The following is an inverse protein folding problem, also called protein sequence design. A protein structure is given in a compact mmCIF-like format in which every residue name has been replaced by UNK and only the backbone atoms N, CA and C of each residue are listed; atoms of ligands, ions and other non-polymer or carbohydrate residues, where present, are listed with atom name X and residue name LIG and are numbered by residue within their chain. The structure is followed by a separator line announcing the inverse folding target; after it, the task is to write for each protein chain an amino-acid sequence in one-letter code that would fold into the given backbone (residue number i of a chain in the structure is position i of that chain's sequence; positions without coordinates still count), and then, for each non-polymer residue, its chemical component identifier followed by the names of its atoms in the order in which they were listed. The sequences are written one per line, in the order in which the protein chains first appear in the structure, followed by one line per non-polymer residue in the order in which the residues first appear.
data_IF_449428409845
#
_entry.id   IF_449428409845
#
_cell.length_a   1.000
_cell.length_b   1.000
_cell.length_c   1.000
_cell.angle_alpha   90.00
_cell.angle_beta   90.00
_cell.angle_gamma   90.00
#
_symmetry.space_group_name_H-M   'P 1'
#
loop_
_entity.id
_entity.type
_entity.pdbx_description
1 polymer ?
#
# COMPACT_ATOMS: atom_id res chain seq x y z
N UNK A 1 15.62 -11.39 34.63
CA UNK A 1 16.75 -12.35 34.71
C UNK A 1 16.84 -13.66 34.47
N UNK A 2 17.47 -14.64 34.85
CA UNK A 2 17.05 -16.33 34.65
C UNK A 2 16.09 -16.59 35.92
N UNK A 3 15.30 -17.00 35.97
CA UNK A 3 15.16 -18.66 35.90
C UNK A 3 15.66 -19.60 36.50
N UNK A 4 14.83 -20.65 37.39
CA UNK A 4 14.73 -21.59 37.97
C UNK A 4 13.43 -22.16 38.46
N UNK A 5 13.16 -23.60 38.48
CA UNK A 5 13.80 -24.94 38.42
C UNK A 5 13.19 -25.94 38.63
N UNK A 6 14.22 -27.12 37.62
CA UNK A 6 13.16 -28.37 37.36
C UNK A 6 13.14 -29.58 38.09
N UNK A 7 12.47 -30.79 38.55
CA UNK A 7 13.52 -31.39 38.86
C UNK A 7 11.57 -32.64 38.36
N UNK A 8 12.03 -33.73 38.19
CA UNK A 8 12.68 -35.07 37.81
C UNK A 8 12.93 -36.10 37.06
N UNK A 9 13.72 -36.93 36.90
CA UNK A 9 13.43 -37.77 35.39
C UNK A 9 14.06 -39.17 35.93
N UNK A 10 13.44 -40.30 35.50
CA UNK A 10 14.35 -41.53 35.11
C UNK A 10 13.46 -42.33 34.31
N UNK A 11 14.31 -43.55 33.58
CA UNK A 11 15.07 -44.14 33.40
C UNK A 11 15.62 -44.37 31.79
N UNK A 12 16.82 -44.89 31.89
CA UNK A 12 17.47 -45.43 30.36
C UNK A 12 18.39 -46.36 30.56
N UNK A 13 18.23 -47.30 30.04
CA UNK A 13 19.25 -47.84 29.49
C UNK A 13 18.87 -49.47 28.60
N UNK A 14 19.35 -50.20 27.19
CA UNK A 14 20.72 -50.09 26.90
C UNK A 14 20.88 -50.63 25.34
N UNK A 15 21.56 -51.59 24.65
CA UNK A 15 23.22 -51.44 24.77
C UNK A 15 23.81 -51.15 23.29
N UNK A 16 24.80 -50.40 22.56
CA UNK A 16 26.51 -51.51 22.59
C UNK A 16 26.52 -52.54 21.50
N UNK A 17 27.05 -52.53 20.44
CA UNK A 17 28.49 -52.50 20.51
C UNK A 17 29.15 -52.20 19.17
N UNK A 18 29.72 -51.45 18.68
CA UNK A 18 31.50 -51.66 18.19
C UNK A 18 31.81 -52.37 17.22
N UNK A 19 32.29 -51.94 15.62
CA UNK A 19 33.60 -52.39 15.16
C UNK A 19 34.09 -51.47 14.51
N UNK A 20 35.72 -51.08 14.14
CA UNK A 20 36.63 -50.43 13.59
C UNK A 20 37.62 -50.43 12.41
N UNK A 21 38.37 -49.46 11.78
CA UNK A 21 39.25 -49.64 10.83
C UNK A 21 39.32 -49.60 9.81
N UNK A 22 39.60 -48.99 8.97
CA UNK A 22 41.21 -47.93 9.45
C UNK A 22 42.30 -47.77 7.89
N UNK A 23 43.07 -46.88 7.92
CA UNK A 23 43.96 -45.83 7.45
C UNK A 23 43.59 -45.70 5.89
N UNK A 24 44.33 -44.65 5.66
CA UNK A 24 45.75 -43.82 5.65
C UNK A 24 45.99 -42.51 4.94
N UNK A 25 46.70 -42.09 5.42
CA UNK A 25 47.29 -40.37 4.98
C UNK A 25 47.79 -40.22 3.50
N UNK A 26 48.08 -38.88 3.14
CA UNK A 26 48.21 -37.93 3.36
C UNK A 26 47.84 -36.43 2.68
N UNK A 27 47.69 -34.86 2.99
CA UNK A 27 48.45 -34.32 3.83
C UNK A 27 48.57 -32.82 3.11
N UNK A 28 49.43 -32.17 4.06
CA UNK A 28 49.84 -30.74 4.11
C UNK A 28 48.54 -29.63 3.83
N UNK A 29 48.75 -28.52 3.48
CA UNK A 29 49.76 -27.65 4.26
C UNK A 29 49.46 -25.91 4.67
N UNK A 30 49.24 -26.05 6.02
CA UNK A 30 49.10 -24.25 6.70
C UNK A 30 49.99 -24.07 8.08
N UNK A 31 50.70 -23.61 7.49
CA UNK A 31 51.49 -22.65 8.36
C UNK A 31 51.52 -20.63 8.39
N UNK A 32 51.35 -19.99 9.09
CA UNK A 32 51.05 -19.85 10.78
C UNK A 32 50.59 -18.00 11.02
N UNK A 33 50.59 -18.20 12.18
CA UNK A 33 50.19 -16.49 12.57
C UNK A 33 50.90 -15.68 12.67
N UNK A 34 50.72 -14.17 12.46
CA UNK A 34 51.66 -13.18 12.66
C UNK A 34 50.85 -12.07 12.89
N UNK A 35 50.80 -11.81 14.31
CA UNK A 35 50.20 -9.86 15.22
C UNK A 35 50.88 -8.97 14.86
N UNK A 36 50.00 -8.01 13.84
CA UNK A 36 49.93 -6.63 13.65
C UNK A 36 49.10 -5.85 14.82
N UNK A 37 49.44 -5.27 16.09
CA UNK A 37 48.58 -4.40 16.47
C UNK A 37 49.11 -2.66 15.86
N UNK A 38 47.97 -2.18 15.37
CA UNK A 38 48.04 -0.54 15.43
C UNK A 38 47.50 0.45 16.14
N UNK A 39 48.10 1.45 16.45
CA UNK A 39 47.84 2.61 17.45
C UNK A 39 46.96 3.68 17.10
N UNK A 40 45.85 4.03 17.53
CA UNK A 40 45.14 5.01 17.47
C UNK A 40 45.35 6.14 17.48
N UNK A 41 46.70 6.91 17.21
CA UNK A 41 46.80 8.19 17.61
C UNK A 41 45.61 9.35 16.78
N UNK A 42 45.38 9.95 17.95
CA UNK A 42 44.33 11.24 17.51
C UNK A 42 44.70 12.35 17.08
N UNK A 43 43.59 12.98 15.89
CA UNK A 43 44.78 14.64 15.53
C UNK A 43 43.33 15.16 15.37
N UNK A 44 43.15 16.18 16.87
CA UNK A 44 42.42 17.26 16.26
C UNK A 44 42.75 18.51 14.86
N UNK A 45 41.63 18.64 14.54
CA UNK A 45 41.73 19.90 13.82
C UNK A 45 40.61 20.72 13.88
N UNK A 46 41.57 21.91 14.55
CA UNK A 46 41.20 23.55 15.13
C UNK A 46 40.69 23.56 13.48
N UNK A 47 39.28 24.17 13.45
CA UNK A 47 38.30 24.77 12.68
C UNK A 47 38.51 26.49 12.75
N UNK A 48 39.02 27.41 12.17
CA UNK A 48 39.13 28.60 12.46
C UNK A 48 37.64 29.17 11.35
N UNK A 49 36.93 30.00 11.78
CA UNK A 49 36.21 30.71 11.03
C UNK A 49 37.08 31.91 11.03
N UNK A 50 36.94 32.32 9.52
CA UNK A 50 36.61 33.69 8.68
C UNK A 50 35.37 33.55 7.55
N UNK A 51 34.16 34.42 8.19
CA UNK A 51 34.08 35.13 7.12
C UNK A 51 34.26 36.35 6.11
N UNK A 52 33.96 36.89 5.44
CA UNK A 52 34.01 38.04 4.47
C UNK A 52 32.93 38.44 3.85
N UNK A 53 32.17 38.95 3.94
CA UNK A 53 30.63 40.06 3.28
C UNK A 53 31.97 41.04 2.29
N UNK A 54 31.37 40.76 0.96
CA UNK A 54 31.70 41.84 0.42
C UNK A 54 30.48 42.07 -0.94
N UNK A 55 30.16 43.28 -0.56
CA UNK A 55 28.66 43.86 -1.74
C UNK A 55 29.61 44.97 -2.49
N UNK A 56 29.02 44.64 -3.89
CA UNK A 56 29.52 46.04 -4.96
C UNK A 56 28.65 45.99 -6.14
N UNK A 57 27.88 46.81 -6.32
CA UNK A 57 27.04 47.05 -7.07
C UNK A 57 27.68 48.35 -8.59
N UNK A 58 27.94 47.86 -9.51
CA UNK A 58 27.73 49.05 -11.05
C UNK A 58 27.39 48.00 -12.45
N UNK A 59 26.38 47.48 -12.98
CA UNK A 59 25.87 48.37 -13.65
C UNK A 59 26.41 48.15 -14.98
N UNK A 60 25.45 47.49 -16.37
CA UNK A 60 25.58 47.58 -17.80
C UNK A 60 27.35 48.01 -18.86
N UNK A 61 26.85 47.39 -19.30
CA UNK A 61 27.77 47.40 -20.94
C UNK A 61 26.94 45.74 -21.52
N UNK A 62 27.07 46.86 -22.95
CA UNK A 62 26.27 45.86 -24.07
C UNK A 62 27.09 45.48 -24.79
N UNK A 63 26.41 43.72 -24.99
CA UNK A 63 27.15 42.89 -26.04
C UNK A 63 26.58 41.92 -26.43
N UNK A 64 25.70 41.85 -27.55
CA UNK A 64 25.33 40.39 -28.28
C UNK A 64 26.40 39.52 -28.79
N UNK A 65 26.18 38.19 -29.32
CA UNK A 65 26.41 37.42 -29.84
C UNK A 65 25.07 36.20 -30.04
N UNK A 66 24.44 36.27 -31.17
CA UNK A 66 23.69 35.48 -32.12
C UNK A 66 23.57 33.61 -31.40
N UNK A 67 22.77 33.22 -31.12
CA UNK A 67 23.38 31.56 -30.70
C UNK A 67 21.50 31.56 -30.82
N UNK A 68 20.68 30.92 -31.94
CA UNK A 68 19.78 30.37 -32.45
C UNK A 68 19.38 29.30 -31.33
N UNK A 69 18.39 29.80 -30.36
CA UNK A 69 17.44 28.57 -29.95
C UNK A 69 16.03 28.35 -30.50
N UNK A 70 16.13 26.91 -31.02
CA UNK A 70 14.72 26.28 -31.75
C UNK A 70 13.70 26.67 -30.27
N UNK A 71 12.88 27.68 -30.53
CA UNK A 71 11.64 27.66 -29.51
C UNK A 71 10.75 26.41 -29.75
N UNK A 72 11.27 25.79 -29.49
CA UNK A 72 9.48 24.40 -28.74
C UNK A 72 8.78 25.44 -28.53
N UNK A 73 7.38 25.42 -29.22
CA UNK A 73 6.44 25.85 -29.12
C UNK A 73 5.36 25.39 -27.80
N UNK A 74 4.42 26.05 -27.29
CA UNK A 74 3.94 25.80 -25.96
C UNK A 74 3.51 24.16 -25.97
N UNK A 75 3.74 23.50 -25.18
CA UNK A 75 3.17 21.70 -24.98
C UNK A 75 1.62 22.05 -24.83
N UNK A 76 0.52 22.38 -25.95
CA UNK A 76 -0.47 22.44 -25.31
C UNK A 76 -1.38 21.40 -24.34
N UNK A 77 -1.18 20.87 -23.24
CA UNK A 77 -1.74 20.38 -22.74
C UNK A 77 -3.44 19.72 -22.83
N UNK A 78 -3.19 18.31 -22.77
CA UNK A 78 -4.88 17.74 -24.10
C UNK A 78 -5.55 17.79 -23.06
N UNK A 79 -5.37 17.05 -22.07
CA UNK A 79 -5.89 16.46 -20.86
C UNK A 79 -7.13 17.39 -20.69
N UNK A 80 -7.98 17.78 -21.78
CA UNK A 80 -9.67 18.50 -21.30
C UNK A 80 -10.65 17.83 -21.87
N UNK A 81 -10.25 16.40 -22.15
CA UNK A 81 -11.73 15.39 -21.93
C UNK A 81 -11.80 15.09 -20.07
N UNK A 82 -12.13 16.13 -20.03
CA UNK A 82 -13.27 15.98 -18.24
C UNK A 82 -13.85 14.46 -18.20
N UNK A 83 -13.76 13.31 -17.36
CA UNK A 83 -14.38 12.29 -17.12
C UNK A 83 -15.54 12.64 -16.69
N UNK A 84 -16.90 12.41 -17.75
CA UNK A 84 -18.04 12.12 -17.28
C UNK A 84 -18.69 11.87 -15.81
N UNK A 85 -18.76 13.17 -15.19
CA UNK A 85 -18.49 12.67 -13.93
C UNK A 85 -20.25 12.05 -13.58
N UNK A 86 -20.56 10.94 -13.06
CA UNK A 86 -21.30 9.88 -12.92
C UNK A 86 -22.01 10.44 -12.45
N UNK A 87 -23.36 11.14 -12.98
CA UNK A 87 -24.25 12.11 -12.08
C UNK A 87 -24.69 10.86 -10.26
N UNK A 88 -24.51 11.12 -9.33
CA UNK A 88 -24.76 10.41 -8.38
C UNK A 88 -26.47 9.86 -7.95
N UNK A 89 -26.55 8.42 -8.64
CA UNK A 89 -27.37 7.70 -8.77
C UNK A 89 -28.26 8.24 -7.97
N UNK A 90 -29.62 8.78 -8.27
CA UNK A 90 -30.72 8.82 -7.06
C UNK A 90 -31.23 7.57 -6.49
N UNK A 91 -30.86 6.76 -6.51
CA UNK A 91 -31.55 5.16 -5.71
C UNK A 91 -31.06 5.76 -4.31
N UNK A 92 -31.90 5.67 -3.47
CA UNK A 92 -32.27 5.88 -2.02
C UNK A 92 -31.85 4.41 -1.28
N UNK A 93 -31.31 3.19 -1.88
CA UNK A 93 -30.53 2.25 -1.49
C UNK A 93 -29.19 2.04 -1.19
N UNK A 94 -28.87 1.89 -0.03
CA UNK A 94 -27.30 2.29 0.12
C UNK A 94 -26.95 0.48 -0.30
N UNK A 95 -25.29 0.73 -0.78
CA UNK A 95 -24.43 -0.66 -0.72
C UNK A 95 -24.51 -1.20 0.64
N UNK A 96 -25.04 -1.99 1.03
CA UNK A 96 -25.00 -3.34 2.68
C UNK A 96 -23.92 -4.05 1.78
N UNK A 97 -22.70 -3.86 2.93
CA UNK A 97 -21.64 -4.17 3.10
C UNK A 97 -21.73 -5.17 4.02
N UNK A 98 -20.45 -6.46 4.13
CA UNK A 98 -20.25 -7.29 5.13
C UNK A 98 -18.78 -7.42 5.06
N UNK A 99 -18.05 -7.34 6.13
CA UNK A 99 -16.77 -7.28 6.70
C UNK A 99 -16.06 -8.56 6.54
N UNK A 100 -15.07 -9.37 6.26
CA UNK A 100 -14.41 -10.51 6.53
C UNK A 100 -13.15 -10.43 6.90
N UNK A 101 -12.72 -10.38 8.59
CA UNK A 101 -11.34 -10.13 8.82
C UNK A 101 -11.76 -8.94 9.50
N UNK A 102 -12.02 -8.59 11.29
CA UNK A 102 -11.18 -6.99 11.55
C UNK A 102 -9.84 -6.65 11.93
N UNK A 103 -9.45 -6.91 10.95
CA UNK A 103 -7.47 -6.31 10.68
C UNK A 103 -7.77 -5.29 10.24
N UNK A 104 -6.61 -4.47 10.22
CA UNK A 104 -5.89 -2.98 10.33
C UNK A 104 -7.68 -2.21 8.81
N UNK A 105 -7.35 -3.40 7.76
CA UNK A 105 -8.13 -2.74 6.26
C UNK A 105 -9.62 -2.76 7.08
N UNK A 106 -10.25 -3.85 7.63
CA UNK A 106 -11.56 -4.25 7.75
C UNK A 106 -12.15 -3.12 9.03
N UNK A 107 -11.37 -2.67 9.67
CA UNK A 107 -11.72 -1.60 10.95
C UNK A 107 -11.57 -0.39 10.29
N UNK A 108 -10.71 0.10 9.29
CA UNK A 108 -10.79 1.51 8.66
C UNK A 108 -12.01 1.30 7.32
N UNK A 109 -12.28 0.48 6.77
CA UNK A 109 -13.22 0.27 5.86
C UNK A 109 -14.99 0.55 6.70
N UNK A 110 -15.30 0.37 7.81
CA UNK A 110 -15.87 0.56 9.02
C UNK A 110 -15.77 2.07 9.41
N UNK A 111 -14.87 2.54 9.87
CA UNK A 111 -14.73 3.70 9.80
C UNK A 111 -14.84 4.70 8.85
N UNK A 112 -14.66 4.68 7.92
CA UNK A 112 -14.97 5.25 6.59
C UNK A 112 -16.23 5.04 6.04
N UNK A 113 -17.32 3.99 6.12
CA UNK A 113 -18.35 3.55 5.94
C UNK A 113 -19.58 4.43 6.81
N UNK A 114 -19.64 4.61 8.25
CA UNK A 114 -19.92 5.41 9.33
C UNK A 114 -19.90 6.93 8.64
N UNK A 115 -19.02 7.44 8.29
CA UNK A 115 -19.07 8.84 7.34
C UNK A 115 -19.56 9.03 6.03
N UNK A 116 -20.40 8.04 5.61
CA UNK A 116 -21.02 7.90 4.58
C UNK A 116 -22.39 8.07 4.63
N UNK A 117 -23.29 8.63 3.60
CA UNK A 117 -24.45 8.23 2.77
C UNK A 117 -24.74 7.17 2.15
N UNK A 118 -24.21 6.53 1.40
CA UNK A 118 -24.26 6.02 0.58
C UNK A 118 -24.43 4.30 0.40
N UNK A 119 -23.00 4.23 1.47
CA UNK A 119 -22.70 2.84 1.90
C UNK A 119 -23.25 2.38 3.58
N UNK A 120 -23.79 1.43 3.59
CA UNK A 120 -23.78 1.21 5.02
C UNK A 120 -23.32 -0.26 5.68
N UNK A 121 -22.80 -0.93 6.63
CA UNK A 121 -22.01 -1.86 7.02
C UNK A 121 -22.78 -2.92 7.73
N UNK A 122 -23.21 -3.61 7.77
CA UNK A 122 -24.43 -4.51 8.09
C UNK A 122 -23.97 -5.79 9.22
N UNK A 123 -22.75 -6.31 8.50
CA UNK A 123 -22.03 -7.07 9.64
C UNK A 123 -20.95 -7.31 9.13
N UNK A 124 -20.07 -7.64 10.28
CA UNK A 124 -18.52 -7.76 10.82
C UNK A 124 -18.19 -9.61 10.97
N UNK A 125 -17.56 -10.02 10.42
CA UNK A 125 -16.92 -11.75 10.68
C UNK A 125 -15.07 -11.60 11.38
N UNK A 126 -14.90 -12.34 12.18
CA UNK A 126 -13.85 -12.31 12.65
C UNK A 126 -13.58 -13.70 13.54
N UNK A 127 -13.12 -14.72 13.66
CA UNK A 127 -12.94 -16.19 14.43
C UNK A 127 -12.09 -16.09 15.54
N UNK A 128 -11.23 -14.98 15.53
CA UNK A 128 -10.16 -14.75 16.44
C UNK A 128 -10.59 -13.51 17.96
N UNK A 129 -11.88 -12.49 17.36
CA UNK A 129 -12.08 -11.71 18.61
C UNK A 129 -14.15 -12.15 19.11
N UNK A 130 -14.16 -11.40 19.86
CA UNK A 130 -15.55 -11.42 20.76
C UNK A 130 -16.09 -9.72 20.48
N UNK A 131 -17.61 -9.45 20.16
CA UNK A 131 -18.15 -8.24 20.40
C UNK A 131 -17.36 -7.24 21.29
N UNK A 132 -17.01 -7.60 22.56
CA UNK A 132 -16.55 -6.45 23.22
C UNK A 132 -14.55 -6.08 22.75
N UNK A 133 -14.07 -7.28 22.16
CA UNK A 133 -12.97 -6.86 22.02
C UNK A 133 -13.16 -6.52 20.61
N UNK A 134 -13.93 -6.62 19.41
CA UNK A 134 -14.25 -5.73 18.24
C UNK A 134 -14.74 -4.25 18.64
N UNK A 135 -15.57 -4.07 19.78
CA UNK A 135 -15.73 -3.12 19.98
C UNK A 135 -14.24 -2.11 20.80
N UNK A 136 -13.38 -2.71 21.45
CA UNK A 136 -12.50 -2.22 21.92
C UNK A 136 -11.06 -1.70 20.84
N UNK A 137 -11.00 -2.52 20.02
CA UNK A 137 -9.90 -2.68 18.71
C UNK A 137 -10.70 -1.39 17.48
N UNK A 138 -11.98 -1.03 17.45
CA UNK A 138 -12.69 -0.37 17.27
C UNK A 138 -11.91 1.23 17.39
N UNK A 139 -12.82 1.52 19.08
CA UNK A 139 -12.70 2.50 19.84
C UNK A 139 -11.50 2.92 19.84
N UNK A 140 -10.33 1.95 19.93
CA UNK A 140 -8.89 2.73 20.52
C UNK A 140 -7.91 2.03 18.87
N UNK A 141 -7.49 3.02 18.13
CA UNK A 141 -6.29 2.53 17.20
C UNK A 141 -5.51 3.60 17.13
N UNK A 142 -4.02 2.90 17.55
CA UNK A 142 -2.87 3.15 17.68
C UNK A 142 -2.24 4.39 16.61
N UNK A 143 -2.57 4.19 15.51
CA UNK A 143 -2.13 4.92 14.11
C UNK A 143 -3.27 6.16 13.84
N UNK A 144 -4.71 5.58 14.32
CA UNK A 144 -5.97 6.55 13.69
C UNK A 144 -6.69 7.38 14.41
N UNK A 145 -5.92 6.90 16.16
CA UNK A 145 -6.46 7.13 17.30
C UNK A 145 -8.22 6.91 17.44
N UNK A 146 -8.64 7.27 18.39
CA UNK A 146 -9.72 6.99 18.94
C UNK A 146 -10.92 7.49 18.28
N UNK A 147 -11.79 6.54 18.04
CA UNK A 147 -13.40 6.69 17.65
C UNK A 147 -13.55 7.56 17.69
N UNK A 148 -14.35 9.34 17.80
CA UNK A 148 -14.42 9.72 18.21
C UNK A 148 -16.27 9.59 18.86
N UNK A 149 -16.55 8.61 18.03
CA UNK A 149 -18.55 8.72 18.52
C UNK A 149 -18.71 7.55 19.34
N UNK A 150 -19.80 6.51 19.84
CA UNK A 150 -20.13 5.62 20.85
C UNK A 150 -20.12 4.27 20.37
N UNK A 151 -19.20 3.30 20.84
CA UNK A 151 -19.17 2.15 20.68
C UNK A 151 -19.55 0.87 21.69
N UNK A 152 -20.65 0.30 21.26
CA UNK A 152 -21.28 -0.52 22.40
C UNK A 152 -21.39 -1.70 21.93
N UNK A 153 -21.85 -3.21 22.90
CA UNK A 153 -21.75 -3.96 22.62
C UNK A 153 -23.45 -4.66 23.34
N UNK A 154 -24.17 -4.50 22.13
CA UNK A 154 -25.76 -5.20 22.57
C UNK A 154 -26.16 -6.05 23.13
N UNK A 155 -25.15 -7.37 22.92
CA UNK A 155 -25.20 -8.68 22.38
C UNK A 155 -23.92 -9.13 22.02
N UNK A 156 -24.18 -10.79 22.41
CA UNK A 156 -22.30 -11.13 21.90
C UNK A 156 -22.60 -11.54 20.39
N UNK A 157 -23.39 -11.39 19.71
CA UNK A 157 -23.61 -11.18 18.11
C UNK A 157 -23.99 -9.80 17.35
N UNK A 158 -24.01 -8.35 18.11
CA UNK A 158 -24.32 -7.41 18.08
C UNK A 158 -24.08 -6.22 18.83
N UNK A 159 -22.82 -5.16 17.65
CA UNK A 159 -22.42 -4.13 18.30
C UNK A 159 -23.62 -3.14 18.07
N UNK A 160 -23.63 -1.80 18.27
CA UNK A 160 -23.52 -0.73 18.08
C UNK A 160 -22.73 0.48 17.79
N UNK A 161 -22.33 0.77 16.82
CA UNK A 161 -21.73 2.35 16.40
C UNK A 161 -22.63 3.65 16.17
N UNK A 162 -22.61 4.74 16.80
CA UNK A 162 -23.21 5.52 16.92
C UNK A 162 -24.77 5.29 16.54
N UNK A 163 -25.35 4.54 17.34
CA UNK A 163 -26.75 3.79 17.60
C UNK A 163 -26.86 3.34 16.28
N UNK A 164 -26.04 2.78 14.27
CA UNK A 164 -26.25 1.77 13.70
C UNK A 164 -25.67 0.51 14.42
N UNK A 165 -26.64 -0.21 14.11
CA UNK A 165 -26.71 -1.97 14.65
C UNK A 165 -25.59 -2.66 13.28
N UNK A 166 -24.75 -3.58 14.44
CA UNK A 166 -23.98 -4.36 12.95
C UNK A 166 -23.63 -5.37 13.71
N UNK A 167 -24.08 -7.04 12.94
CA UNK A 167 -24.20 -7.81 13.66
C UNK A 167 -22.62 -8.48 13.34
N UNK A 168 -22.05 -9.21 14.22
CA UNK A 168 -20.77 -9.75 14.72
C UNK A 168 -20.89 -11.65 14.51
N UNK A 169 -20.22 -12.17 13.52
CA UNK A 169 -19.48 -13.64 13.50
C UNK A 169 -18.57 -13.99 13.71
N UNK A 170 -18.34 -15.46 14.24
CA UNK A 170 -16.88 -15.23 14.45
C UNK A 170 -16.50 -16.98 14.00
N UNK A 171 -17.17 -17.16 12.81
CA UNK A 171 -17.32 -18.14 11.95
C UNK A 171 -15.58 -17.82 11.06
N UNK A 172 -14.94 -19.45 11.15
CA UNK A 172 -13.76 -19.83 10.48
C UNK A 172 -13.75 -20.17 9.27
N UNK A 173 -14.96 -20.51 8.36
CA UNK A 173 -15.46 -20.33 7.32
C UNK A 173 -16.48 -19.69 6.42
N UNK A 174 -15.79 -19.33 5.38
CA UNK A 174 -16.59 -18.13 5.04
C UNK A 174 -17.58 -18.32 3.93
N UNK A 175 -18.13 -19.69 3.91
CA UNK A 175 -19.50 -20.20 3.59
C UNK A 175 -20.55 -20.13 4.64
N UNK A 176 -20.22 -20.53 5.96
CA UNK A 176 -20.75 -20.52 7.12
C UNK A 176 -21.76 -19.49 7.21
N UNK A 177 -21.49 -18.48 6.90
CA UNK A 177 -21.58 -16.76 7.44
C UNK A 177 -23.00 -16.65 7.22
N UNK A 178 -23.94 -15.88 7.60
CA UNK A 178 -25.21 -15.88 6.90
C UNK A 178 -25.36 -14.60 6.66
N UNK A 179 -24.84 -14.11 5.17
CA UNK A 179 -24.29 -12.71 4.82
C UNK A 179 -25.95 -12.62 4.35
N UNK A 180 -27.06 -13.17 3.41
CA UNK A 180 -28.20 -13.20 3.08
C UNK A 180 -29.14 -12.98 4.14
N UNK A 181 -28.79 -13.50 5.48
CA UNK A 181 -30.19 -13.19 6.23
C UNK A 181 -29.49 -12.27 7.27
N UNK A 182 -28.62 -11.31 6.72
CA UNK A 182 -27.64 -9.99 7.25
C UNK A 182 -28.01 -9.11 5.92
N UNK A 183 -28.69 -9.25 5.36
CA UNK A 183 -28.86 -8.12 4.43
C UNK A 183 -27.50 -7.57 3.66
N UNK A 184 -26.63 -8.53 3.75
CA UNK A 184 -25.37 -7.86 3.00
C UNK A 184 -25.08 -8.39 1.25
N UNK A 185 -25.26 -7.96 1.00
CA UNK A 185 -25.01 -7.81 -0.64
C UNK A 185 -23.42 -7.35 -1.43
N UNK A 186 -22.41 -6.73 -0.32
CA UNK A 186 -20.96 -6.56 -0.95
C UNK A 186 -20.43 -7.19 0.64
N UNK A 187 -19.63 -8.03 0.03
CA UNK A 187 -18.38 -8.62 1.55
C UNK A 187 -17.02 -8.41 0.71
N UNK A 188 -16.98 -7.24 1.97
CA UNK A 188 -14.62 -7.05 2.25
C UNK A 188 -14.24 -8.04 2.15
N UNK A 189 -13.26 -9.02 1.88
CA UNK A 189 -12.42 -10.15 1.99
C UNK A 189 -11.34 -9.28 2.40
N UNK A 190 -11.24 -9.32 3.74
CA UNK A 190 -9.78 -8.46 4.60
C UNK A 190 -8.90 -9.65 5.37
N UNK A 191 -9.46 -10.64 5.42
CA UNK A 191 -8.42 -11.78 6.26
C UNK A 191 -7.15 -11.65 5.59
N UNK A 192 -7.03 -11.52 4.50
CA UNK A 192 -5.53 -11.88 3.67
C UNK A 192 -5.23 -13.36 3.03
N UNK A 193 -6.69 -14.13 3.48
CA UNK A 193 -6.49 -16.01 3.37
C UNK A 193 -7.05 -16.64 2.33
N UNK A 194 -8.52 -15.39 1.57
CA UNK A 194 -9.36 -16.03 0.83
C UNK A 194 -8.85 -15.19 -0.41
N UNK A 195 -7.87 -15.28 -1.09
CA UNK A 195 -7.17 -14.10 -1.75
C UNK A 195 -7.73 -14.59 -3.68
N UNK A 196 -7.69 -15.69 -3.71
CA UNK A 196 -8.32 -16.04 -5.10
C UNK A 196 -10.51 -16.39 -5.49
N UNK A 197 -10.40 -16.52 -6.43
CA UNK A 197 -11.89 -16.31 -7.05
C UNK A 197 -12.08 -17.42 -6.37
N UNK A 198 -11.69 -19.02 -6.05
CA UNK A 198 -12.24 -20.32 -5.87
C UNK A 198 -12.21 -20.08 -4.11
N UNK A 199 -11.31 -19.76 -3.40
CA UNK A 199 -12.07 -19.44 -2.03
C UNK A 199 -13.03 -18.58 -2.02
N UNK A 200 -12.81 -16.95 -2.32
CA UNK A 200 -13.81 -15.98 -1.86
C UNK A 200 -15.26 -16.30 -2.72
N UNK A 201 -15.67 -17.58 -3.52
CA UNK A 201 -16.42 -17.48 -3.47
C UNK A 201 -17.49 -18.36 -3.09
N UNK A 202 -16.90 -19.18 -1.54
CA UNK A 202 -17.82 -19.69 -0.34
C UNK A 202 -18.53 -18.62 0.08
N UNK A 203 -18.06 -17.17 0.09
CA UNK A 203 -19.12 -15.96 0.59
C UNK A 203 -20.12 -15.93 -0.16
N UNK A 204 -20.33 -16.16 -1.30
CA UNK A 204 -21.71 -16.12 -2.71
C UNK A 204 -22.55 -17.32 -1.97
N UNK A 205 -22.11 -18.54 -1.45
CA UNK A 205 -22.98 -19.58 -0.60
C UNK A 205 -23.74 -19.21 0.43
N UNK A 206 -23.37 -17.83 1.66
CA UNK A 206 -23.18 -17.21 2.49
C UNK A 206 -24.49 -16.28 1.64
N UNK A 207 -24.87 -16.14 0.81
CA UNK A 207 -26.00 -15.61 0.56
C UNK A 207 -25.35 -13.84 0.16
N UNK A 208 -24.01 -13.65 -0.20
CA UNK A 208 -23.40 -12.46 -0.84
C UNK A 208 -23.26 -12.46 -2.23
N UNK A 209 -24.11 -10.98 -2.42
CA UNK A 209 -24.17 -10.81 -4.28
C UNK A 209 -22.43 -10.68 -4.64
N UNK A 210 -21.83 -10.06 -3.88
CA UNK A 210 -20.52 -9.28 -4.60
C UNK A 210 -19.28 -10.30 -3.18
N UNK A 211 -18.24 -10.23 -4.52
CA UNK A 211 -17.15 -9.87 -3.00
C UNK A 211 -16.12 -9.28 -3.46
N UNK A 212 -15.39 -8.50 -2.77
CA UNK A 212 -14.34 -7.61 -3.15
C UNK A 212 -13.02 -7.48 -2.60
N UNK A 213 -12.28 -8.37 -2.85
CA UNK A 213 -10.89 -8.78 -2.08
C UNK A 213 -9.88 -7.72 -1.50
N UNK A 214 -9.22 -7.63 -0.53
CA UNK A 214 -9.04 -5.92 -0.40
C UNK A 214 -7.42 -6.12 -0.17
N UNK A 215 -6.82 -7.27 -1.26
CA UNK A 215 -5.78 -7.57 -1.65
C UNK A 215 -5.28 -8.14 -3.11
N UNK A 216 -4.07 -8.09 -3.85
CA UNK A 216 -4.05 -8.82 -5.02
C UNK A 216 -4.44 -9.95 -5.63
N UNK A 217 -5.21 -10.43 -6.43
CA UNK A 217 -5.33 -11.74 -6.59
C UNK A 217 -4.79 -11.96 -7.83
N UNK A 218 -4.19 -13.16 -7.99
CA UNK A 218 -4.04 -14.09 -8.66
C UNK A 218 -5.07 -14.36 -10.12
N UNK A 219 -6.21 -14.62 -10.15
CA UNK A 219 -7.22 -14.87 -10.72
C UNK A 219 -8.24 -14.03 -11.04
N UNK A 220 -8.57 -13.23 -10.09
CA UNK A 220 -9.60 -11.92 -9.96
C UNK A 220 -9.29 -10.92 -10.64
N UNK A 221 -10.10 -10.31 -11.43
CA UNK A 221 -9.92 -9.10 -12.14
C UNK A 221 -9.23 -7.69 -11.08
N UNK A 222 -8.98 -7.04 -11.16
CA UNK A 222 -8.10 -6.35 -10.38
C UNK A 222 -8.80 -4.73 -11.12
N UNK A 223 -9.24 -3.85 -9.75
CA UNK A 223 -9.65 -2.52 -10.30
C UNK A 223 -8.91 -1.64 -9.39
N UNK A 224 -8.79 -0.76 -9.66
CA UNK A 224 -7.97 0.78 -9.06
C UNK A 224 -8.76 2.10 -9.64
N UNK A 225 -9.62 2.62 -8.75
CA UNK A 225 -10.42 4.30 -9.04
C UNK A 225 -9.62 4.93 -9.89
N UNK A 226 -9.93 5.79 -10.32
CA UNK A 226 -9.00 6.85 -10.98
C UNK A 226 -8.74 6.08 -12.84
N UNK A 227 -8.62 4.53 -12.70
CA UNK A 227 -7.49 4.19 -13.27
C UNK A 227 -8.30 3.16 -14.70
N UNK A 228 -9.01 2.44 -14.12
CA UNK A 228 -9.83 1.10 -15.14
C UNK A 228 -10.96 0.84 -14.40
N UNK A 229 -11.42 1.29 -13.37
CA UNK A 229 -12.93 1.07 -13.15
C UNK A 229 -14.18 1.18 -14.21
N UNK A 230 -13.67 1.62 -15.12
CA UNK A 230 -15.05 1.92 -16.17
C UNK A 230 -14.92 0.60 -16.99
N UNK A 231 -13.81 -0.61 -16.57
CA UNK A 231 -13.85 -1.39 -17.57
C UNK A 231 -14.60 -2.54 -16.25
N UNK A 232 -15.22 -2.20 -15.40
CA UNK A 232 -16.20 -3.48 -14.48
C UNK A 232 -16.95 -3.62 -14.86
N UNK A 233 -17.64 -5.34 -14.94
CA UNK A 233 -18.65 -5.48 -15.49
C UNK A 233 -19.85 -6.47 -14.79
N UNK A 234 -21.09 -5.80 -14.43
CA UNK A 234 -22.14 -6.48 -13.71
C UNK A 234 -22.37 -8.05 -13.31
N UNK A 235 -21.82 -8.29 -14.36
CA UNK A 235 -21.56 -10.14 -14.56
C UNK A 235 -20.27 -10.47 -13.72
N UNK A 236 -19.47 -10.01 -13.39
CA UNK A 236 -18.01 -10.42 -12.17
C UNK A 236 -18.26 -10.63 -10.91
N UNK A 237 -18.22 -11.30 -10.00
CA UNK A 237 -19.19 -11.19 -8.92
C UNK A 237 -18.36 -11.37 -7.69
N UNK A 238 -16.96 -11.65 -8.19
CA UNK A 238 -15.49 -11.35 -7.58
C UNK A 238 -14.79 -10.41 -7.91
N UNK A 239 -14.07 -9.29 -7.07
CA UNK A 239 -13.35 -8.79 -7.94
C UNK A 239 -12.41 -8.29 -6.83
N UNK A 240 -10.87 -7.92 -7.19
CA UNK A 240 -9.83 -7.55 -6.35
C UNK A 240 -9.90 -5.74 -6.33
N UNK A 241 -9.23 -5.12 -5.25
CA UNK A 241 -8.91 -3.62 -5.44
C UNK A 241 -7.71 -3.66 -5.51
N UNK A 242 -7.25 -4.52 -5.79
CA UNK A 242 -5.32 -4.27 -6.08
C UNK A 242 -4.32 -4.25 -4.91
N UNK A 243 -3.69 -3.92 -4.70
CA UNK A 243 -3.19 -2.99 -3.26
C UNK A 243 -2.85 -1.93 -3.20
N UNK A 244 -2.60 -1.54 -1.84
CA UNK A 244 -2.01 -0.02 -1.86
C UNK A 244 -1.15 0.38 -2.62
N UNK A 245 0.23 -0.37 -2.32
CA UNK A 245 1.24 0.78 -3.20
C UNK A 245 1.01 0.58 -5.22
N UNK A 246 -0.02 -0.26 -5.97
CA UNK A 246 -0.70 -0.55 -6.82
C UNK A 246 -1.35 0.69 -6.92
N UNK A 247 -2.61 1.28 -5.99
CA UNK A 247 -3.22 2.11 -5.95
C UNK A 247 -2.36 3.52 -6.18
N UNK A 248 -1.56 3.69 -5.43
CA UNK A 248 -0.56 4.82 -5.45
C UNK A 248 -0.31 5.09 -6.67
N UNK A 249 0.75 3.67 -7.76
CA UNK A 249 1.50 4.01 -8.59
C UNK A 249 0.77 3.89 -9.52
N UNK A 250 -0.36 3.16 -10.04
CA UNK A 250 -1.42 3.72 -11.15
C UNK A 250 -1.60 4.66 -11.47
N UNK A 251 -2.50 5.53 -10.87
CA UNK A 251 -3.01 6.89 -11.01
C UNK A 251 -1.99 7.65 -11.55
N UNK A 252 -0.34 7.89 -10.90
CA UNK A 252 0.20 8.91 -11.66
C UNK A 252 0.87 7.96 -12.61
N UNK A 253 1.27 6.47 -12.80
CA UNK A 253 1.78 6.06 -13.83
C UNK A 253 0.85 6.01 -15.36
N UNK A 254 -0.61 6.25 -14.81
CA UNK A 254 -1.61 6.56 -15.87
C UNK A 254 -1.27 8.10 -16.94
N UNK A 255 -1.52 9.43 -15.69
CA UNK A 255 -0.63 10.48 -16.17
C UNK A 255 0.40 11.21 -16.82
N UNK A 256 1.22 10.34 -16.51
CA UNK A 256 2.85 10.22 -16.80
C UNK A 256 2.94 8.98 -18.35
N UNK A 257 1.99 8.28 -18.25
CA UNK A 257 2.30 7.62 -19.47
C UNK A 257 1.18 8.22 -20.62
N UNK A 258 0.20 8.92 -20.29
CA UNK A 258 -0.79 9.65 -21.28
C UNK A 258 -0.33 10.42 -21.69
N UNK A 259 0.53 11.74 -21.16
CA UNK A 259 1.17 12.96 -21.41
C UNK A 259 2.51 12.92 -22.02
N UNK A 260 3.52 11.72 -21.75
CA UNK A 260 4.84 11.83 -21.84
C UNK A 260 5.48 10.18 -22.48
N UNK A 261 4.60 9.22 -22.68
CA UNK A 261 5.05 7.86 -22.85
C UNK A 261 5.86 7.04 -21.84
N UNK A 262 5.87 6.58 -21.11
CA UNK A 262 6.59 5.70 -20.19
C UNK A 262 7.36 4.46 -21.27
N UNK A 263 8.36 4.20 -21.66
CA UNK A 263 9.03 3.63 -22.25
C UNK A 263 9.54 2.36 -21.29
N UNK A 264 9.82 2.13 -20.16
CA UNK A 264 10.41 1.76 -18.95
C UNK A 264 10.99 1.79 -18.04
N UNK A 265 10.43 1.45 -16.69
CA UNK A 265 10.62 1.64 -15.32
C UNK A 265 10.56 0.87 -14.44
N UNK A 266 11.43 1.13 -13.06
CA UNK A 266 11.95 0.33 -12.28
C UNK A 266 11.16 1.27 -10.33
N UNK A 267 10.16 0.62 -10.24
CA UNK A 267 9.63 1.00 -8.86
C UNK A 267 10.35 0.42 -7.67
N UNK A 268 11.04 1.32 -6.63
CA UNK A 268 11.27 1.02 -4.92
C UNK A 268 10.19 1.60 -4.65
N UNK A 269 9.20 0.79 -3.42
CA UNK A 269 8.41 1.22 -2.42
C UNK A 269 9.07 1.15 -1.04
N UNK A 270 9.42 2.41 -0.46
CA UNK A 270 9.44 2.52 0.82
C UNK A 270 8.06 2.16 1.95
N UNK A 271 8.15 1.16 2.79
CA UNK A 271 6.65 0.89 2.68
C UNK A 271 6.88 0.55 4.11
N UNK A 272 5.97 1.18 5.23
CA UNK A 272 5.50 0.72 6.52
C UNK A 272 5.50 -0.65 6.99
N UNK A 273 5.48 -0.87 8.50
CA UNK A 273 5.58 -1.95 8.61
C UNK A 273 4.21 -2.79 8.66
N UNK A 274 4.01 -3.62 8.04
CA UNK A 274 2.38 -4.58 8.12
C UNK A 274 2.60 -6.17 9.02
N UNK A 275 1.41 -6.31 10.02
CA UNK A 275 0.92 -7.24 10.82
C UNK A 275 1.48 -8.41 10.52
N UNK A 276 1.61 -8.72 8.76
CA UNK A 276 2.40 -10.25 8.42
C UNK A 276 4.30 -10.44 8.90
N UNK A 277 4.91 -9.08 9.58
CA UNK A 277 5.81 -8.90 9.84
C UNK A 277 6.16 -9.31 11.08
N UNK A 278 7.29 -9.68 12.32
CA UNK A 278 7.38 -9.67 13.43
C UNK A 278 8.34 -8.69 13.79
N UNK A 279 8.01 -8.69 15.83
CA UNK A 279 8.26 -8.10 16.39
C UNK A 279 9.38 -7.88 16.74
N UNK A 280 10.36 -9.74 17.03
CA UNK A 280 11.64 -9.86 17.33
C UNK A 280 11.81 -10.71 16.28
N UNK A 281 13.13 -11.63 15.67
CA UNK A 281 13.62 -12.44 14.60
C UNK A 281 12.62 -13.80 15.14
N UNK A 282 11.70 -14.51 13.89
CA UNK A 282 11.27 -15.63 14.17
C UNK A 282 10.74 -16.38 12.87
N UNK A 283 10.07 -17.33 12.84
CA UNK A 283 9.87 -17.82 11.40
C UNK A 283 8.69 -17.21 10.55
N UNK A 284 8.94 -17.39 8.99
CA UNK A 284 8.16 -16.68 8.56
C UNK A 284 7.93 -17.19 6.94
N UNK A 285 8.03 -18.73 6.59
CA UNK A 285 7.99 -19.47 5.73
C UNK A 285 8.96 -19.43 4.81
N UNK A 286 8.44 -18.66 3.56
CA UNK A 286 9.42 -18.74 2.03
C UNK A 286 9.76 -17.59 2.04
N UNK A 287 9.60 -16.31 2.87
CA UNK A 287 9.92 -14.87 3.23
C UNK A 287 10.92 -14.86 4.49
N UNK A 288 12.26 -15.31 4.59
CA UNK A 288 13.21 -15.70 5.51
C UNK A 288 13.88 -14.31 5.66
N UNK A 289 12.98 -12.83 4.80
CA UNK A 289 13.62 -11.56 4.84
C UNK A 289 12.41 -11.11 6.29
N UNK A 290 11.26 -11.20 5.31
CA UNK A 290 9.74 -10.86 6.31
C UNK A 290 9.77 -11.04 8.09
N UNK A 291 11.07 -12.63 8.26
CA UNK A 291 10.82 -12.86 9.63
C UNK A 291 12.25 -11.98 10.52
N UNK A 292 12.68 -11.54 9.87
CA UNK A 292 13.11 -10.59 10.95
C UNK A 292 12.53 -8.96 11.32
N UNK A 293 12.71 -9.32 12.91
CA UNK A 293 12.59 -7.81 13.24
C UNK A 293 12.43 -6.72 12.72
N UNK A 294 11.01 -6.28 12.79
CA UNK A 294 10.37 -5.39 12.12
C UNK A 294 10.96 -3.81 12.52
N UNK A 295 10.95 -3.19 13.90
CA UNK A 295 10.91 -2.58 14.50
C UNK A 295 13.27 -1.75 14.72
N UNK A 296 13.91 -2.81 14.33
CA UNK A 296 15.00 -3.20 13.71
C UNK A 296 15.95 -2.74 12.99
N UNK A 297 14.94 -3.16 11.24
CA UNK A 297 15.38 -3.36 10.04
C UNK A 297 15.17 -2.90 9.22
N UNK A 298 16.10 -3.08 8.31
CA UNK A 298 15.70 -2.22 6.51
C UNK A 298 15.36 -3.54 6.37
N UNK A 299 13.76 -3.91 5.34
CA UNK A 299 13.95 -5.49 5.06
C UNK A 299 13.90 -5.11 3.48
N UNK A 300 14.43 -5.23 2.81
CA UNK A 300 14.15 -5.91 1.00
C UNK A 300 13.55 -6.54 1.26
N UNK A 301 12.09 -6.88 0.75
CA UNK A 301 11.46 -7.72 0.35
C UNK A 301 10.57 -7.39 -1.24
N UNK A 302 10.43 -8.45 -2.10
CA UNK A 302 9.61 -8.57 -3.39
C UNK A 302 8.60 -8.26 -3.31
N UNK A 303 7.78 -7.41 -4.34
CA UNK A 303 6.52 -6.62 -4.55
C UNK A 303 6.07 -6.89 -6.43
N UNK A 304 4.74 -7.64 -6.00
CA UNK A 304 3.73 -7.92 -7.36
C UNK A 304 3.36 -6.54 -7.77
N UNK A 305 3.20 -5.04 -7.12
CA UNK A 305 2.27 -4.03 -7.11
C UNK A 305 3.12 -3.24 -8.17
N UNK A 306 4.06 -3.44 -9.29
CA UNK A 306 4.00 -2.50 -10.26
C UNK A 306 4.03 -3.43 -11.75
N UNK A 307 3.83 -4.62 -11.27
CA UNK A 307 3.66 -5.78 -12.12
C UNK A 307 2.11 -5.66 -12.86
N UNK A 308 1.22 -5.52 -11.40
CA UNK A 308 0.14 -5.38 -11.66
C UNK A 308 -0.78 -4.12 -12.05
N UNK A 309 0.44 -2.93 -12.14
CA UNK A 309 0.44 -2.04 -13.13
C UNK A 309 -0.20 -2.56 -14.47
N UNK A 310 0.34 -2.87 -15.00
CA UNK A 310 0.46 -3.69 -16.20
C UNK A 310 -0.54 -4.44 -16.48
N UNK A 311 -1.55 -5.36 -15.66
CA UNK A 311 -2.98 -5.51 -15.64
C UNK A 311 -4.05 -4.38 -15.68
N UNK A 312 -3.84 -3.64 -14.80
CA UNK A 312 -4.92 -2.17 -15.01
C UNK A 312 -4.65 -1.34 -16.01
N UNK A 313 -3.41 -1.27 -16.63
CA UNK A 313 -2.90 -0.88 -17.75
C UNK A 313 -2.41 -1.45 -18.76
N UNK A 314 -3.20 -2.14 -19.68
CA UNK A 314 -2.43 -3.06 -20.36
C UNK A 314 -1.02 -2.69 -21.37
N UNK A 315 -0.73 -1.10 -21.79
CA UNK A 315 -0.15 -0.35 -22.33
C UNK A 315 1.47 -0.24 -21.40
N UNK A 316 1.45 -0.09 -20.07
CA UNK A 316 2.54 -0.78 -19.32
C UNK A 316 2.78 -2.30 -19.02
N UNK A 317 1.87 -3.05 -19.95
CA UNK A 317 2.50 -4.64 -18.99
C UNK A 317 4.03 -4.77 -19.59
N UNK A 318 4.64 -5.57 -19.00
CA UNK A 318 6.24 -5.75 -19.12
C UNK A 318 6.85 -4.50 -18.45
N UNK A 319 6.52 -2.61 -19.17
CA UNK A 319 7.30 -1.85 -18.80
C UNK A 319 7.81 -1.42 -17.81
N UNK A 320 6.90 -2.01 -16.35
CA UNK A 320 7.46 -1.65 -15.16
C UNK A 320 7.26 -2.99 -14.39
N UNK A 321 8.28 -2.57 -13.73
CA UNK A 321 8.58 -4.43 -12.51
C UNK A 321 8.90 -2.97 -11.07
N UNK A 322 9.23 -4.04 -9.74
CA UNK A 322 9.87 -3.46 -8.84
C UNK A 322 10.15 -4.07 -7.66
N UNK A 323 10.83 -3.27 -6.16
CA UNK A 323 10.62 -4.26 -5.03
C UNK A 323 10.28 -3.32 -4.20
N UNK A 324 10.32 -3.63 -3.12
CA UNK A 324 10.07 -2.98 -1.09
C UNK A 324 11.20 -2.85 -0.37
N UNK A 325 11.46 -2.05 0.67
CA UNK A 325 11.57 -1.48 1.24
C UNK A 325 11.32 -2.17 2.73
N UNK A 326 10.75 -2.83 3.67
CA UNK A 326 10.44 -2.47 4.80
C UNK A 326 10.69 -1.93 5.83
N UNK A 327 10.40 -0.97 6.28
CA UNK A 327 11.21 0.24 7.37
C UNK A 327 10.40 0.04 8.56
N UNK A 328 10.64 0.67 9.64
CA UNK A 328 10.51 0.78 11.09
C UNK A 328 9.31 2.21 11.47
N UNK A 329 8.42 2.09 10.24
CA UNK A 329 7.32 3.24 10.77
C UNK A 329 6.18 2.32 10.48
N UNK A 330 5.13 3.11 11.71
CA UNK A 330 3.75 2.21 11.99
C UNK A 330 2.85 1.83 10.25
N UNK A 331 2.70 3.39 9.74
CA UNK A 331 2.20 3.42 8.81
C UNK A 331 2.67 4.36 7.81
N UNK A 332 1.98 4.74 6.89
CA UNK A 332 2.45 5.69 5.37
C UNK A 332 3.87 5.36 5.25
N UNK A 333 3.73 5.23 3.56
CA UNK A 333 4.43 4.61 2.63
C UNK A 333 4.91 5.27 1.47
N UNK A 334 6.08 5.18 0.84
CA UNK A 334 5.84 6.24 -0.40
C UNK A 334 6.49 5.48 -1.52
N UNK A 335 6.05 5.56 -2.57
CA UNK A 335 6.81 5.44 -3.87
C UNK A 335 8.09 6.10 -4.96
N UNK A 336 9.28 5.80 -4.94
CA UNK A 336 9.78 5.84 -5.39
C UNK A 336 9.88 5.39 -7.31
N UNK A 337 9.41 5.89 -8.34
CA UNK A 337 9.23 5.36 -9.41
C UNK A 337 10.35 6.19 -10.15
N UNK A 338 11.56 5.46 -10.92
CA UNK A 338 12.19 5.66 -11.71
C UNK A 338 11.76 4.97 -12.97
N UNK A 339 12.28 6.07 -14.02
CA UNK A 339 11.40 5.65 -15.65
C UNK A 339 12.26 6.42 -16.78
N UNK A 340 11.77 5.98 -17.83
CA UNK A 340 12.37 6.46 -18.96
C UNK A 340 11.06 6.92 -19.72
N UNK A 341 10.81 8.03 -20.31
CA UNK A 341 9.96 8.80 -21.01
C UNK A 341 10.45 9.34 -22.45
N UNK A 342 9.29 8.88 -23.46
CA UNK A 342 9.31 8.73 -24.80
C UNK A 342 9.76 10.40 -25.07
N UNK A 343 8.50 10.78 -25.01
CA UNK A 343 8.27 12.40 -25.36
C UNK A 343 9.24 13.03 -24.00
N UNK A 344 10.08 14.08 -24.63
CA UNK A 344 10.90 14.79 -23.61
C UNK A 344 10.21 15.90 -23.00
N UNK A 345 10.30 15.86 -21.35
CA UNK A 345 10.07 17.01 -20.87
C UNK A 345 10.62 17.69 -20.10
N UNK A 346 10.80 19.00 -19.32
CA UNK A 346 11.19 19.28 -18.28
C UNK A 346 10.89 18.81 -16.85
N UNK A 347 11.17 18.76 -15.80
CA UNK A 347 10.55 18.40 -15.11
C UNK A 347 9.80 19.05 -14.17
N UNK A 348 9.54 20.64 -14.36
CA UNK A 348 8.85 21.71 -14.32
C UNK A 348 7.26 21.57 -14.91
N UNK A 349 7.29 20.47 -16.39
CA UNK A 349 6.25 20.35 -17.33
C UNK A 349 5.60 19.28 -16.30
N UNK A 350 6.09 18.60 -16.30
CA UNK A 350 5.90 16.73 -15.76
C UNK A 350 5.41 17.51 -14.24
N UNK A 351 5.55 19.04 -13.66
CA UNK A 351 4.95 18.84 -12.33
C UNK A 351 3.66 19.08 -12.87
N UNK A 352 3.81 20.46 -13.62
CA UNK A 352 1.77 21.26 -14.33
C UNK A 352 1.26 20.23 -14.70
N UNK A 353 1.62 19.16 -15.59
CA UNK A 353 0.66 18.20 -15.89
C UNK A 353 0.24 17.52 -14.90
N UNK A 354 1.00 16.66 -13.64
CA UNK A 354 0.39 16.04 -12.72
C UNK A 354 -0.16 16.90 -11.59
N UNK A 355 -0.20 18.40 -11.25
CA UNK A 355 -1.02 19.16 -10.83
C UNK A 355 -1.99 19.56 -11.51
N UNK A 356 -2.07 19.78 -12.52
CA UNK A 356 -2.94 19.81 -13.24
C UNK A 356 -4.27 18.73 -13.13
N UNK A 357 -3.79 17.71 -13.68
CA UNK A 357 -4.62 16.27 -12.84
C UNK A 357 -5.23 16.10 -11.94
N UNK A 358 -4.44 16.25 -10.44
CA UNK A 358 -4.76 16.06 -9.01
C UNK A 358 -5.62 17.15 -8.84
N UNK A 359 -6.19 18.20 -9.31
CA UNK A 359 -6.82 19.27 -9.22
C UNK A 359 -8.25 18.85 -10.28
N UNK A 360 -8.18 18.32 -11.47
CA UNK A 360 -9.39 18.09 -12.25
C UNK A 360 -9.89 16.64 -12.28
N UNK A 361 -9.17 15.39 -13.67
CA UNK A 361 -9.42 14.44 -14.08
C UNK A 361 -9.36 12.77 -13.09
N UNK A 362 -8.28 13.33 -11.94
CA UNK A 362 -7.71 12.68 -10.84
C UNK A 362 -8.03 12.86 -9.30
N UNK A 363 -9.11 14.13 -9.50
CA UNK A 363 -9.47 14.53 -7.93
C UNK A 363 -9.87 13.95 -7.00
N UNK A 364 -9.24 14.11 -5.91
CA UNK A 364 -9.21 12.75 -4.77
C UNK A 364 -8.63 11.56 -4.49
N UNK A 365 -8.37 11.15 -5.66
CA UNK A 365 -7.40 10.23 -6.00
C UNK A 365 -5.51 10.34 -6.04
N UNK A 366 -5.23 11.22 -6.88
CA UNK A 366 -4.11 11.67 -6.75
C UNK A 366 -4.22 13.02 -6.40
N UNK A 367 -3.88 13.41 -5.57
CA UNK A 367 -2.97 14.85 -4.64
C UNK A 367 -1.52 15.15 -5.37
N UNK A 368 -1.18 16.29 -5.08
CA UNK A 368 0.17 17.33 -5.23
C UNK A 368 0.40 17.79 -4.10
N UNK A 369 1.74 18.29 -3.77
CA UNK A 369 2.06 19.21 -2.78
C UNK A 369 3.93 19.82 -3.15
N UNK A 370 3.21 20.67 -2.87
CA UNK A 370 5.10 21.61 -3.07
C UNK A 370 5.63 21.59 -1.53
N UNK A 371 5.45 21.75 -0.17
CA UNK A 371 5.44 21.77 0.69
C UNK A 371 6.56 20.75 1.36
N UNK A 372 7.18 20.86 2.40
CA UNK A 372 7.99 20.33 2.93
C UNK A 372 7.91 19.21 3.96
N UNK A 373 6.97 18.29 3.30
CA UNK A 373 6.38 17.05 4.18
C UNK A 373 7.17 15.62 4.62
N UNK A 374 6.46 14.93 5.42
CA UNK A 374 7.21 13.56 5.99
C UNK A 374 6.18 12.68 6.00
N UNK A 375 6.61 11.59 6.21
CA UNK A 375 5.48 10.53 6.36
C UNK A 375 4.40 10.55 7.53
N UNK A 376 4.72 11.18 8.16
CA UNK A 376 3.40 11.15 9.55
C UNK A 376 2.39 12.14 9.35
N UNK A 377 2.43 13.46 8.32
CA UNK A 377 1.28 14.53 7.77
C UNK A 377 0.08 13.66 6.64
N UNK A 378 0.34 12.85 6.37
CA UNK A 378 -0.45 11.70 5.93
C UNK A 378 -0.84 10.98 6.43
N UNK A 379 -1.14 10.62 7.35
CA UNK A 379 -1.65 9.79 8.46
C UNK A 379 -3.25 10.31 8.60
N UNK A 380 -3.76 9.16 7.87
CA UNK A 380 -5.88 9.48 7.55
C UNK A 380 -5.91 10.09 6.09
N UNK A 381 -4.91 10.41 5.41
CA UNK A 381 -5.02 11.22 4.13
C UNK A 381 -5.78 9.54 3.27
N UNK A 382 -7.11 10.25 2.55
CA UNK A 382 -7.84 9.57 2.07
C UNK A 382 -7.63 9.44 0.58
N UNK A 383 -6.56 9.97 -0.43
CA UNK A 383 -5.43 9.77 -1.23
C UNK A 383 -5.29 8.79 -1.60
N UNK A 384 -5.05 7.86 -2.86
CA UNK A 384 -4.88 6.93 -2.95
C UNK A 384 -2.92 7.30 -3.34
N UNK A 385 -2.62 8.09 -3.70
CA UNK A 385 -1.66 8.93 -4.36
C UNK A 385 -1.27 10.44 -4.11
N UNK A 386 -0.06 11.07 -3.35
CA UNK A 386 0.25 12.21 -3.08
C UNK A 386 1.34 12.33 -3.77
N UNK A 387 1.73 13.00 -4.87
CA UNK A 387 3.11 13.28 -5.49
C UNK A 387 3.36 14.88 -4.82
N UNK A 388 4.94 14.31 -4.86
CA UNK A 388 5.41 15.36 -3.98
C UNK A 388 6.71 16.09 -5.25
N UNK A 389 6.48 16.99 -5.15
CA UNK A 389 7.05 18.29 -6.15
C UNK A 389 8.67 18.74 -6.17
N UNK A 390 8.98 17.88 -4.92
CA UNK A 390 10.53 18.66 -4.62
C UNK A 390 11.40 17.67 -4.18
N UNK A 391 10.45 16.08 -3.91
CA UNK A 391 11.08 14.81 -3.58
C UNK A 391 11.74 14.18 -4.38
N UNK A 392 11.16 14.08 -5.98
CA UNK A 392 11.22 14.04 -6.95
C UNK A 392 12.58 14.48 -7.60
N UNK A 393 13.04 13.83 -8.74
CA UNK A 393 14.28 14.67 -9.61
C UNK A 393 14.67 13.75 -10.92
N UNK A 394 14.66 14.77 -12.08
CA UNK A 394 15.26 14.75 -13.26
C UNK A 394 16.62 15.16 -13.62
N UNK A 395 17.10 13.43 -13.95
CA UNK A 395 18.54 13.47 -14.36
C UNK A 395 18.67 14.13 -16.02
N UNK A 396 17.47 14.43 -16.52
CA UNK A 396 17.59 15.12 -17.82
C UNK A 396 16.17 15.06 -18.69
N UNK A 397 15.50 15.24 -19.81
CA UNK A 397 14.34 15.54 -20.20
C UNK A 397 14.03 14.43 -19.79
N UNK A 398 14.45 13.36 -20.95
CA UNK A 398 13.62 11.93 -20.33
C UNK A 398 13.87 11.05 -19.78
N UNK A 399 14.65 11.28 -18.39
CA UNK A 399 14.82 10.43 -17.88
C UNK A 399 14.75 11.09 -16.04
N UNK A 400 13.81 10.42 -15.42
CA UNK A 400 13.09 11.02 -14.51
C UNK A 400 12.84 10.19 -13.21
N UNK A 401 13.08 10.28 -11.69
CA UNK A 401 12.07 10.13 -10.50
C UNK A 401 11.46 10.83 -10.30
N UNK A 402 10.49 10.19 -9.87
CA UNK A 402 9.13 10.90 -9.54
C UNK A 402 8.98 9.80 -7.47
N UNK A 403 8.52 10.82 -6.85
CA UNK A 403 7.89 10.48 -5.67
C UNK A 403 6.23 10.53 -5.01
N UNK A 404 5.77 9.89 -4.79
CA UNK A 404 4.29 9.36 -4.43
C UNK A 404 4.02 9.22 -3.08
N UNK A 405 3.66 9.69 -2.26
CA UNK A 405 2.82 9.47 -0.67
C UNK A 405 1.82 8.89 -1.02
N UNK A 406 1.47 7.97 -0.05
CA UNK A 406 0.23 6.86 -0.20
C UNK A 406 -0.01 6.29 1.49
N UNK A 407 -1.32 6.81 2.82
CA UNK A 407 -1.60 5.96 3.56
C UNK A 407 -1.97 4.57 2.88
N UNK A 408 -0.97 3.98 3.07
CA UNK A 408 -1.01 2.03 2.77
C UNK A 408 -2.19 1.78 3.75
N UNK A 409 -3.13 2.28 4.36
CA UNK A 409 -4.25 1.58 5.50
C UNK A 409 -5.44 2.61 4.93
N UNK A 410 -5.35 3.79 5.12
CA UNK A 410 -6.70 4.80 5.06
C UNK A 410 -6.86 5.01 3.76
N UNK A 411 -5.71 5.40 3.12
CA UNK A 411 -5.71 5.87 1.85
C UNK A 411 -6.79 4.88 0.73
N UNK A 412 -6.32 3.30 1.18
CA UNK A 412 -6.58 2.13 0.19
C UNK A 412 -8.07 1.82 0.72
N UNK A 413 -7.92 1.77 2.53
CA UNK A 413 -9.58 1.28 2.87
C UNK A 413 -10.73 2.65 1.95
N UNK A 414 -10.55 3.79 1.86
CA UNK A 414 -11.11 4.71 1.10
C UNK A 414 -11.38 3.95 -0.49
N UNK A 415 -10.49 3.53 -0.88
CA UNK A 415 -10.43 2.79 -2.67
C UNK A 415 -11.52 1.67 -2.57
N UNK A 416 -11.68 0.71 -1.42
CA UNK A 416 -12.11 -0.21 -1.19
C UNK A 416 -13.69 0.11 -0.94
N UNK A 417 -14.49 1.33 -0.25
CA UNK A 417 -15.40 1.82 -0.11
C UNK A 417 -16.04 2.49 -1.64
N UNK A 418 -15.11 2.85 -2.22
CA UNK A 418 -15.02 3.87 -3.72
C UNK A 418 -15.65 2.69 -4.78
N UNK A 419 -14.52 1.74 -4.47
CA UNK A 419 -15.05 0.66 -5.91
C UNK A 419 -16.14 0.06 -5.29
N UNK A 420 -16.70 0.29 -4.05
CA UNK A 420 -18.49 -0.81 -3.90
C UNK A 420 -18.94 0.12 -4.32
N UNK A 421 -19.31 1.43 -3.93
CA UNK A 421 -20.25 2.30 -4.85
C UNK A 421 -20.01 2.09 -6.22
N UNK A 422 -19.02 1.97 -6.96
CA UNK A 422 -19.21 2.40 -8.13
C UNK A 422 -19.73 0.85 -9.02
N UNK A 423 -19.61 -0.22 -7.97
CA UNK A 423 -20.08 -1.45 -8.89
C UNK A 423 -21.67 -1.71 -8.28
N UNK A 424 -22.10 -0.86 -7.39
CA UNK A 424 -23.29 -1.08 -6.81
C UNK A 424 -23.92 0.37 -8.07
N UNK A 425 -23.62 0.80 -7.82
CA UNK A 425 -24.01 2.04 -9.34
C UNK A 425 -23.71 1.16 -10.47
N UNK A 426 -23.03 0.43 -11.01
CA UNK A 426 -23.06 -0.11 -11.97
C UNK A 426 -24.16 -1.38 -12.44
N UNK A 427 -23.98 -1.97 -10.86
CA UNK A 427 -25.44 -3.31 -10.92
C UNK A 427 -27.00 -2.63 -11.06
N UNK A 428 -26.90 -1.59 -10.42
CA UNK A 428 -28.20 -0.71 -10.49
C UNK A 428 -28.48 -0.32 -11.75
N UNK A 429 -27.57 0.31 -12.51
CA UNK A 429 -27.85 0.60 -14.00
C UNK A 429 -28.59 -0.17 -15.02
N UNK A 430 -27.83 -1.60 -14.55
CA UNK A 430 -28.26 -2.90 -15.37
C UNK A 430 -29.51 -3.83 -15.37
N UNK A 431 -30.26 -3.25 -13.98
CA UNK A 431 -31.51 -3.45 -13.35
C UNK A 431 -33.04 -2.81 -14.06
N UNK A 432 -32.25 -1.57 -14.71
CA UNK A 432 -33.65 -0.23 -15.55
C UNK A 432 -33.53 -0.23 -16.91
#
# INVERSE_FOLDING_TARGET
MAASSMISSTLASSISTTLQSGAKAEGRNANSQSMVAFSNQGRSVNMQTKGSFFSSTELLSSGTPSRKQQLSGPIRATATQTPTISKKSGSKEKAKIGINGFGRIGRLVLRIALSRDDVEVVAVNDPFLTADYVRYLFKYDSTHGVYPGEVEVIDENTLSVDGHKIKFFGSKTPADIPWGDSGVDYVVESTGVFTNIAKASAHLQGGAKKVIISAPSEDAPMYVMGVNEEKYSADQNIVSNASCTTNCLAPLAKIVHQEFGIVQGLMTTVHATTATQKTVDGPSGKDWRGGRGAGQNIIPSSTGAAKAVGKVLPELNGKLTGMAFRVPTPNVSVVDLTCRLEKKASYDDIKKVIKAASESSMKGILGYTEDAVVSSDFIGDARSSIFDAHAGIGLGDGFMKFVSWYDNEWGYSNRVVDLIEHIAAVVSAKKN
#
